data_IF_716755095797
#
_entry.id   IF_716755095797
#
_cell.length_a   1.000
_cell.length_b   1.000
_cell.length_c   1.000
_cell.angle_alpha   90.00
_cell.angle_beta   90.00
_cell.angle_gamma   90.00
#
_symmetry.space_group_name_H-M   'P 1'
#
loop_
_entity.id
_entity.type
_entity.pdbx_description
1 polymer ?
#
# COMPACT_ATOMS: atom_id res chain seq x y z
N UNK A 1 8.27 9.09 -66.60
CA UNK A 1 9.47 10.13 -65.20
C UNK A 1 9.93 9.35 -63.70
N UNK A 2 11.22 8.93 -63.51
CA UNK A 2 11.38 8.14 -62.62
C UNK A 2 11.90 8.86 -61.19
N UNK A 3 11.51 8.36 -60.13
CA UNK A 3 12.11 8.92 -59.02
C UNK A 3 11.62 7.96 -57.97
N UNK A 4 12.24 6.55 -57.41
CA UNK A 4 13.80 6.27 -56.61
C UNK A 4 12.82 6.62 -55.47
N UNK A 5 13.29 5.26 -54.55
CA UNK A 5 13.54 5.00 -52.93
C UNK A 5 14.68 5.96 -52.61
N UNK A 6 14.08 6.60 -51.34
CA UNK A 6 15.37 7.22 -50.04
C UNK A 6 14.97 6.43 -49.10
N UNK A 7 15.27 5.34 -48.54
CA UNK A 7 15.04 5.06 -46.85
C UNK A 7 16.12 6.06 -46.09
N UNK A 8 15.07 6.21 -45.12
CA UNK A 8 15.85 7.06 -43.91
C UNK A 8 15.21 6.79 -42.51
N UNK A 9 16.08 5.64 -42.03
CA UNK A 9 15.35 5.65 -40.47
C UNK A 9 15.98 6.63 -39.48
N UNK A 10 15.74 7.43 -38.83
CA UNK A 10 15.91 7.27 -37.33
C UNK A 10 14.50 7.89 -36.40
N UNK A 11 14.02 6.16 -35.31
CA UNK A 11 14.50 6.94 -34.48
C UNK A 11 13.31 8.24 -33.37
N UNK A 12 12.19 8.50 -33.19
CA UNK A 12 11.73 8.56 -31.54
C UNK A 12 10.72 8.28 -31.07
N UNK A 13 10.85 6.94 -30.68
CA UNK A 13 10.15 5.88 -29.50
C UNK A 13 9.80 7.21 -28.33
N UNK A 14 9.07 8.41 -28.07
CA UNK A 14 8.50 8.90 -27.12
C UNK A 14 7.58 7.83 -26.38
N UNK A 15 8.40 6.44 -25.59
CA UNK A 15 8.03 6.30 -24.82
C UNK A 15 7.31 7.15 -23.58
N UNK A 16 6.00 7.87 -23.44
CA UNK A 16 5.83 8.47 -22.37
C UNK A 16 6.48 7.68 -21.25
N UNK A 17 7.11 8.09 -20.37
CA UNK A 17 7.39 7.75 -19.03
C UNK A 17 6.61 8.44 -18.67
N UNK A 18 5.42 7.50 -17.96
CA UNK A 18 4.77 7.80 -16.96
C UNK A 18 5.31 7.81 -15.54
N UNK A 19 6.42 8.36 -15.40
CA UNK A 19 7.19 8.60 -14.15
C UNK A 19 5.91 8.60 -13.11
N UNK A 20 5.80 7.55 -12.60
CA UNK A 20 4.79 7.51 -11.49
C UNK A 20 6.22 7.93 -10.27
N UNK A 21 5.95 8.99 -10.26
CA UNK A 21 6.11 9.99 -8.88
C UNK A 21 5.30 9.56 -7.78
N UNK A 22 5.67 8.20 -7.43
CA UNK A 22 4.83 8.03 -6.40
C UNK A 22 5.95 8.54 -5.07
N UNK A 23 7.25 9.72 -5.09
CA UNK A 23 7.33 10.68 -4.46
C UNK A 23 6.41 11.37 -3.45
N UNK A 24 5.25 10.30 -3.36
CA UNK A 24 4.21 10.82 -1.69
C UNK A 24 5.36 10.45 -0.67
N UNK A 25 5.85 11.69 -0.41
CA UNK A 25 6.39 11.74 1.68
C UNK A 25 4.66 10.34 2.09
N UNK A 26 5.80 9.93 2.66
CA UNK A 26 4.94 8.57 2.95
C UNK A 26 3.53 9.00 4.31
N UNK A 27 2.38 9.27 3.72
CA UNK A 27 1.48 10.17 4.43
C UNK A 27 1.53 8.32 5.16
N UNK A 28 1.30 8.18 6.62
CA UNK A 28 1.26 7.47 7.12
C UNK A 28 -0.54 7.19 7.46
N UNK A 29 -0.61 6.09 6.64
CA UNK A 29 -2.12 5.86 6.55
C UNK A 29 -3.22 5.70 7.49
N UNK A 30 -2.87 5.35 8.90
CA UNK A 30 -3.30 5.81 10.11
C UNK A 30 -3.14 7.29 10.76
N UNK A 31 -2.83 8.36 10.46
CA UNK A 31 -2.73 9.85 10.14
C UNK A 31 -3.73 10.35 11.01
N UNK A 32 -5.00 9.53 10.75
CA UNK A 32 -6.71 9.75 11.03
C UNK A 32 -6.79 8.69 12.25
N UNK A 33 -6.33 8.29 12.54
CA UNK A 33 -6.63 7.72 13.93
C UNK A 33 -6.43 8.75 15.23
N UNK A 34 -7.27 8.71 15.90
CA UNK A 34 -7.87 9.36 17.46
C UNK A 34 -6.69 8.72 18.01
N UNK A 35 -5.92 9.46 18.80
CA UNK A 35 -5.25 9.51 20.36
C UNK A 35 -5.70 7.78 20.79
N UNK A 36 -7.01 7.94 21.30
CA UNK A 36 -7.75 6.74 21.92
C UNK A 36 -7.25 5.23 20.61
N UNK A 37 -7.54 5.35 19.49
CA UNK A 37 -7.31 3.77 19.06
C UNK A 37 -6.09 3.63 19.16
N UNK A 38 -4.58 5.14 18.85
CA UNK A 38 -3.21 4.75 18.94
C UNK A 38 -2.72 3.68 19.56
N UNK A 39 -2.81 3.54 20.81
CA UNK A 39 -2.11 2.42 21.24
C UNK A 39 -2.68 1.07 20.65
N UNK A 40 -4.09 1.07 21.02
CA UNK A 40 -4.76 -0.20 19.88
C UNK A 40 -4.41 -0.73 18.76
N UNK A 41 -3.62 0.23 18.11
CA UNK A 41 -3.71 0.17 16.40
C UNK A 41 -1.72 -0.36 16.57
N UNK A 42 -0.94 0.28 17.39
CA UNK A 42 0.10 -0.65 17.49
C UNK A 42 0.05 -2.05 18.27
N UNK A 43 -0.42 -2.08 19.17
CA UNK A 43 -0.69 -3.42 19.74
C UNK A 43 -1.37 -4.16 19.08
N UNK A 44 -2.48 -4.16 18.42
CA UNK A 44 -3.10 -4.95 17.42
C UNK A 44 -1.96 -5.53 16.20
N UNK A 45 -1.39 -4.67 15.82
CA UNK A 45 0.05 -4.52 14.74
C UNK A 45 0.67 -6.08 14.99
N UNK A 46 1.36 -5.68 16.33
CA UNK A 46 2.11 -6.39 16.97
C UNK A 46 1.76 -7.81 17.41
N UNK A 47 0.39 -7.41 18.04
CA UNK A 47 -0.17 -9.03 17.99
C UNK A 47 -0.03 -9.73 16.70
N UNK A 48 -0.32 -9.56 15.91
CA UNK A 48 -0.43 -10.23 14.55
C UNK A 48 0.78 -10.34 14.11
N UNK A 49 2.20 -10.03 14.84
CA UNK A 49 3.35 -9.94 14.19
C UNK A 49 3.91 -9.49 13.20
N UNK A 50 3.37 -8.19 12.96
CA UNK A 50 3.53 -7.20 11.95
C UNK A 50 3.67 -5.52 12.23
N UNK A 51 4.51 -5.17 11.77
CA UNK A 51 4.62 -3.58 11.87
C UNK A 51 3.35 -2.96 11.64
N UNK A 52 2.80 -1.56 12.20
CA UNK A 52 1.82 -0.79 12.10
C UNK A 52 2.27 -0.06 10.66
N UNK A 53 3.27 0.39 9.99
CA UNK A 53 3.92 0.50 8.56
C UNK A 53 4.05 -0.47 7.57
N UNK A 54 4.35 -1.95 7.88
CA UNK A 54 3.95 -2.87 7.51
C UNK A 54 3.00 -3.15 6.75
N UNK A 55 2.21 -2.87 5.66
CA UNK A 55 0.94 -2.41 5.08
C UNK A 55 0.94 -4.05 4.29
N UNK A 56 1.94 -4.19 4.11
CA UNK A 56 1.67 -5.80 3.40
C UNK A 56 1.45 -6.93 4.53
N UNK A 57 2.11 -6.88 5.33
CA UNK A 57 1.78 -7.94 6.28
C UNK A 57 0.69 -7.82 6.91
N UNK A 58 0.32 -6.53 7.38
CA UNK A 58 -1.10 -6.13 7.57
C UNK A 58 -2.44 -6.63 6.87
N UNK A 59 -2.29 -6.40 5.27
CA UNK A 59 -3.36 -6.75 4.92
C UNK A 59 -3.06 -8.83 4.77
N UNK A 60 -1.82 -9.32 4.67
CA UNK A 60 -2.26 -10.74 4.75
C UNK A 60 -2.68 -11.48 6.22
N UNK A 61 -2.96 -10.40 7.56
CA UNK A 61 -3.49 -10.69 8.40
C UNK A 61 -4.91 -9.78 8.86
N UNK A 62 -5.10 -9.07 8.06
CA UNK A 62 -6.22 -8.11 8.18
C UNK A 62 -7.54 -8.37 8.97
N UNK A 63 -8.21 -9.21 8.69
CA UNK A 63 -9.03 -10.35 9.62
C UNK A 63 -8.74 -10.41 10.68
N UNK A 64 -7.71 -10.56 11.03
CA UNK A 64 -6.53 -10.59 12.71
C UNK A 64 -7.10 -9.56 13.37
N UNK A 65 -6.21 -8.66 12.73
CA UNK A 65 -5.64 -7.67 12.68
C UNK A 65 -7.01 -6.01 13.03
N UNK A 66 -7.92 -6.51 12.62
CA UNK A 66 -9.23 -5.93 12.76
C UNK A 66 -10.45 -6.54 14.18
N UNK A 67 -10.31 -7.64 14.17
CA UNK A 67 -10.39 -8.40 15.02
C UNK A 67 -9.50 -7.95 16.65
N UNK A 68 -8.38 -8.13 16.54
CA UNK A 68 -7.72 -7.44 17.97
C UNK A 68 -8.01 -6.09 18.14
N UNK A 69 -7.77 -5.44 17.16
CA UNK A 69 -8.14 -3.92 17.43
C UNK A 69 -9.52 -3.57 18.08
N UNK A 70 -10.58 -4.06 17.66
CA UNK A 70 -12.09 -3.91 17.90
C UNK A 70 -11.91 -4.50 19.36
N UNK A 71 -11.37 -5.49 19.65
CA UNK A 71 -11.42 -6.19 21.02
C UNK A 71 -10.63 -5.15 21.87
N UNK A 72 -9.29 -4.42 21.61
CA UNK A 72 -8.90 -3.23 22.32
C UNK A 72 -9.51 -1.89 22.52
N UNK A 73 -10.39 -1.50 21.48
CA UNK A 73 -11.08 0.04 21.31
C UNK A 73 -12.31 -0.64 22.31
N UNK A 74 -13.14 -1.79 22.38
CA UNK A 74 -13.79 -2.01 23.28
C UNK A 74 -13.05 -1.83 24.95
N UNK A 75 -12.21 -2.47 24.91
CA UNK A 75 -11.68 -2.13 26.67
C UNK A 75 -11.09 -0.94 27.24
N UNK A 76 -10.68 0.16 25.96
CA UNK A 76 -9.97 1.34 26.19
C UNK A 76 -10.59 2.58 26.35
N UNK A 77 -12.32 2.38 26.30
CA UNK A 77 -13.13 3.32 26.65
C UNK A 77 -13.04 4.54 26.03
N UNK A 78 -12.79 4.56 24.94
CA UNK A 78 -12.77 5.18 23.63
C UNK A 78 -14.38 6.27 23.69
N UNK A 79 -14.32 7.44 23.26
CA UNK A 79 -15.47 8.30 23.01
C UNK A 79 -16.28 7.47 21.67
N UNK A 80 -17.41 7.10 21.66
CA UNK A 80 -18.45 6.45 20.66
C UNK A 80 -17.54 7.29 19.21
N UNK A 81 -17.32 8.12 19.00
CA UNK A 81 -17.50 9.48 18.44
C UNK A 81 -15.66 8.86 17.50
N UNK A 82 -14.73 8.67 18.65
CA UNK A 82 -13.09 8.12 18.15
C UNK A 82 -13.44 7.33 17.84
N UNK A 83 -14.27 5.89 18.83
CA UNK A 83 -14.26 4.81 18.09
C UNK A 83 -14.77 4.73 16.50
N UNK A 84 -15.79 5.38 16.56
CA UNK A 84 -16.27 5.33 14.77
C UNK A 84 -15.54 5.62 13.93
N UNK A 85 -14.43 6.66 14.27
CA UNK A 85 -13.24 7.40 13.93
C UNK A 85 -12.14 6.10 13.39
N UNK A 86 -12.12 5.48 15.10
CA UNK A 86 -11.25 4.49 14.34
C UNK A 86 -11.34 3.36 13.85
N UNK A 87 -12.51 3.04 13.66
CA UNK A 87 -12.82 1.84 13.31
C UNK A 87 -12.99 1.96 11.43
N UNK A 88 -13.09 3.47 11.26
CA UNK A 88 -12.93 3.93 9.90
C UNK A 88 -11.43 3.82 9.03
N UNK A 89 -10.49 4.39 10.04
CA UNK A 89 -9.35 3.99 9.77
C UNK A 89 -8.75 2.70 9.20
N UNK A 90 -9.58 1.92 10.07
CA UNK A 90 -9.01 0.78 10.25
C UNK A 90 -9.44 -0.41 8.94
N UNK A 91 -10.66 -0.14 9.11
CA UNK A 91 -11.54 -0.47 7.67
C UNK A 91 -10.45 0.33 6.24
N UNK A 92 -10.22 1.20 6.25
CA UNK A 92 -9.02 1.87 4.87
C UNK A 92 -7.68 1.29 5.16
N UNK A 93 -7.53 0.90 5.93
CA UNK A 93 -6.15 -0.05 5.44
C UNK A 93 -5.85 -0.27 3.91
N UNK A 94 -5.18 0.24 3.48
CA UNK A 94 -4.76 0.55 2.21
C UNK A 94 -4.09 -0.86 1.66
N UNK A 95 -5.13 -2.25 1.47
CA UNK A 95 -4.33 -3.46 0.82
C UNK A 95 -5.07 -3.77 -0.43
N UNK A 96 -4.90 -2.54 -0.84
CA UNK A 96 -4.70 -2.86 -2.46
C UNK A 96 -3.48 -2.84 -3.07
N UNK A 97 -3.50 -4.54 -2.80
CA UNK A 97 -2.72 -5.01 -4.10
C UNK A 97 -1.13 -4.35 -4.76
N UNK A 98 -0.42 -4.29 -3.96
CA UNK A 98 1.04 -4.72 -4.75
C UNK A 98 1.28 -5.98 -4.97
N UNK A 99 0.47 -6.38 -6.61
CA UNK A 99 0.89 -7.39 -6.92
C UNK A 99 2.17 -7.19 -8.30
N UNK A 100 2.95 -7.24 -7.73
CA UNK A 100 4.60 -7.06 -8.35
C UNK A 100 5.97 -7.98 -6.49
N UNK A 101 5.31 -8.93 -6.51
CA UNK A 101 6.97 -9.39 -5.58
C UNK A 101 7.81 -9.59 -6.14
N UNK A 102 8.93 -9.17 -5.64
CA UNK A 102 10.26 -9.78 -6.24
C UNK A 102 10.14 -11.02 -6.92
N UNK A 103 9.70 -11.26 -7.94
CA UNK A 103 10.32 -12.68 -8.44
C UNK A 103 11.34 -12.52 -9.40
N UNK A 104 12.10 -13.90 -9.54
CA UNK A 104 13.33 -13.89 -10.02
C UNK A 104 13.27 -13.82 -11.49
N UNK A 105 13.39 -12.98 -11.89
CA UNK A 105 13.81 -12.49 -13.86
C UNK A 105 14.69 -13.91 -13.71
N UNK A 106 14.11 -14.71 -14.22
CA UNK A 106 14.92 -15.74 -15.10
C UNK A 106 15.59 -15.51 -16.34
N UNK A 107 16.80 -15.37 -16.38
CA UNK A 107 17.62 -14.78 -18.10
C UNK A 107 17.36 -15.45 -18.66
N UNK A 108 16.72 -14.68 -19.50
CA UNK A 108 16.48 -14.93 -21.04
C UNK A 108 17.67 -14.78 -22.22
N UNK A 109 18.62 -15.49 -22.22
CA UNK A 109 19.59 -14.96 -23.88
C UNK A 109 19.09 -15.49 -25.15
N UNK A 110 18.71 -14.23 -26.07
CA UNK A 110 19.00 -14.74 -27.16
C UNK A 110 19.74 -15.10 -27.86
N UNK A 111 19.81 -16.21 -28.60
CA UNK A 111 21.13 -16.45 -29.20
C UNK A 111 21.10 -15.92 -30.39
#
# INVERSE_FOLDING_TARGET
>A
MKLNLIAVATTLFVAGTSASTLSTRSVVWWAQMPECGLKCLFDSAEKVGCDVSDVKCLCTTLRRFQLVFQECADITKCTKVEYERALKVINSVPCAAETVGPGPVTTFAPL
#
